data_IF_834919287991
#
_entry.id   IF_834919287991
#
_cell.length_a   1.000
_cell.length_b   1.000
_cell.length_c   1.000
_cell.angle_alpha   90.00
_cell.angle_beta   90.00
_cell.angle_gamma   90.00
#
_symmetry.space_group_name_H-M   'P 1'
#
loop_
_entity.id
_entity.type
_entity.pdbx_description
1 polymer ?
#
# COMPACT_ATOMS: atom_id res chain seq x y z
N UNK A 1 -15.17 40.94 -50.61
CA UNK A 1 -14.21 39.96 -49.88
C UNK A 1 -14.65 39.57 -48.73
N UNK A 2 -16.08 38.59 -48.40
CA UNK A 2 -16.81 38.34 -47.32
C UNK A 2 -16.34 36.85 -47.44
N UNK A 3 -15.37 36.57 -46.00
CA UNK A 3 -14.83 35.55 -45.61
C UNK A 3 -16.02 34.91 -44.80
N UNK A 4 -17.04 33.64 -45.58
CA UNK A 4 -17.92 33.21 -44.94
C UNK A 4 -16.78 31.84 -43.80
N UNK A 5 -16.82 32.20 -42.76
CA UNK A 5 -16.23 31.30 -42.02
C UNK A 5 -17.07 29.85 -42.12
N UNK A 6 -17.14 28.59 -42.25
CA UNK A 6 -18.40 27.72 -42.26
C UNK A 6 -18.16 26.68 -40.78
N UNK A 7 -19.69 27.21 -40.44
CA UNK A 7 -20.82 26.67 -39.28
C UNK A 7 -20.36 25.76 -38.56
N UNK A 8 -19.49 25.34 -39.17
CA UNK A 8 -19.00 23.99 -37.85
C UNK A 8 -17.76 24.52 -37.33
N UNK A 9 -17.02 25.36 -37.46
CA UNK A 9 -15.73 25.80 -36.69
C UNK A 9 -16.70 26.76 -35.09
N UNK A 10 -17.47 27.38 -35.91
CA UNK A 10 -17.92 27.92 -34.27
C UNK A 10 -18.86 26.86 -32.92
N UNK A 11 -19.38 25.62 -34.14
CA UNK A 11 -19.93 24.66 -33.06
C UNK A 11 -19.06 23.54 -32.37
N UNK A 12 -17.65 23.88 -32.85
CA UNK A 12 -16.14 22.80 -32.32
C UNK A 12 -15.99 24.13 -31.13
N UNK A 13 -15.90 25.19 -31.77
CA UNK A 13 -15.70 26.23 -30.67
C UNK A 13 -16.46 26.41 -29.47
N UNK A 14 -17.69 26.32 -29.51
CA UNK A 14 -18.54 26.72 -28.51
C UNK A 14 -18.92 25.14 -27.71
N UNK A 15 -18.55 23.82 -28.08
CA UNK A 15 -18.27 23.04 -27.10
C UNK A 15 -16.86 22.79 -26.49
N UNK A 16 -15.86 23.34 -26.85
CA UNK A 16 -15.22 23.47 -26.09
C UNK A 16 -14.77 24.47 -24.98
N UNK A 17 -15.77 25.89 -25.02
CA UNK A 17 -16.00 26.49 -24.00
C UNK A 17 -17.25 25.64 -22.89
N UNK A 18 -17.19 25.00 -22.40
CA UNK A 18 -18.33 24.29 -21.82
C UNK A 18 -17.98 23.67 -21.22
N UNK A 19 -16.78 23.26 -21.08
CA UNK A 19 -15.86 22.33 -19.73
C UNK A 19 -14.82 23.49 -18.94
N UNK A 20 -15.23 24.59 -18.65
CA UNK A 20 -14.90 25.64 -17.46
C UNK A 20 -15.59 24.14 -16.40
N UNK A 21 -15.41 23.31 -15.60
CA UNK A 21 -15.85 22.75 -14.39
C UNK A 21 -15.92 23.88 -13.08
N UNK A 22 -16.81 24.97 -13.58
CA UNK A 22 -17.35 25.52 -12.20
C UNK A 22 -17.11 24.48 -11.25
N UNK A 23 -15.95 24.36 -10.46
CA UNK A 23 -16.23 23.92 -9.30
C UNK A 23 -16.85 24.69 -8.18
N UNK A 24 -18.21 24.58 -8.17
CA UNK A 24 -19.03 24.00 -7.42
C UNK A 24 -18.41 23.72 -5.81
N UNK A 25 -18.15 24.77 -4.74
CA UNK A 25 -17.41 23.78 -4.01
C UNK A 25 -19.21 23.61 -3.10
N UNK A 26 -18.30 21.68 -3.43
CA UNK A 26 -19.41 20.83 -3.22
C UNK A 26 -19.08 20.83 -1.74
N UNK A 27 -19.54 21.18 -0.78
CA UNK A 27 -20.14 21.12 0.70
C UNK A 27 -19.38 19.41 1.08
N UNK A 28 -18.71 19.12 1.40
CA UNK A 28 -18.22 18.11 1.77
C UNK A 28 -17.89 17.97 3.79
N UNK A 29 -18.35 16.88 4.16
CA UNK A 29 -19.01 15.89 3.74
C UNK A 29 -20.57 16.01 3.30
N UNK A 30 -21.13 15.74 1.97
CA UNK A 30 -22.48 15.63 2.00
C UNK A 30 -23.13 14.25 2.24
N UNK A 31 -22.79 12.81 2.61
CA UNK A 31 -23.13 12.33 3.25
C UNK A 31 -22.43 11.38 4.31
N UNK A 32 -22.45 10.48 4.95
CA UNK A 32 -21.57 10.00 5.88
C UNK A 32 -20.20 9.43 5.40
N UNK A 33 -19.43 9.88 6.20
CA UNK A 33 -17.90 9.01 6.11
C UNK A 33 -17.84 7.70 6.56
N UNK A 34 -17.34 6.65 5.80
CA UNK A 34 -16.99 5.14 6.12
C UNK A 34 -15.26 5.25 6.39
N UNK A 35 -15.42 4.43 8.09
CA UNK A 35 -14.29 4.30 8.28
C UNK A 35 -13.88 3.01 8.46
N UNK A 36 -13.12 2.46 7.33
CA UNK A 36 -12.65 0.90 7.62
C UNK A 36 -11.75 0.88 8.92
N UNK A 37 -12.16 0.35 9.99
CA UNK A 37 -11.28 -0.16 10.83
C UNK A 37 -10.85 -1.74 10.65
N UNK A 38 -9.65 -1.98 10.68
CA UNK A 38 -9.05 -3.85 9.46
C UNK A 38 -9.20 -4.87 10.94
N UNK A 39 -10.21 -4.35 11.89
CA UNK A 39 -10.25 -5.23 13.17
C UNK A 39 -11.69 -5.72 13.55
N UNK A 40 -11.72 -6.67 14.43
CA UNK A 40 -12.65 -6.72 14.83
C UNK A 40 -13.54 -6.04 15.90
N UNK A 41 -15.00 -5.73 16.05
CA UNK A 41 -15.65 -4.37 16.87
C UNK A 41 -15.18 -4.71 17.82
N UNK A 42 -14.83 -3.78 18.94
CA UNK A 42 -14.60 -3.88 20.36
C UNK A 42 -13.45 -4.49 20.75
N UNK A 43 -12.10 -4.04 19.99
CA UNK A 43 -11.27 -4.06 19.89
C UNK A 43 -10.41 -2.83 20.07
N UNK A 44 -9.26 -2.55 20.26
CA UNK A 44 -8.69 -0.94 20.76
C UNK A 44 -8.55 -0.18 19.36
N UNK A 45 -8.35 -0.89 18.46
CA UNK A 45 -8.15 0.50 17.57
C UNK A 45 -10.04 0.72 16.66
N UNK A 46 -10.77 -0.14 16.86
CA UNK A 46 -12.29 0.10 16.96
C UNK A 46 -12.83 0.63 18.06
N UNK A 47 -12.35 0.60 19.40
CA UNK A 47 -12.69 1.44 20.69
C UNK A 47 -12.41 2.95 20.25
N UNK A 48 -11.06 3.25 20.00
CA UNK A 48 -10.03 4.43 19.71
C UNK A 48 -10.70 5.00 18.44
N UNK A 49 -11.10 4.42 17.82
CA UNK A 49 -11.98 5.44 16.10
C UNK A 49 -13.53 5.54 16.93
N UNK A 50 -14.26 5.26 17.92
CA UNK A 50 -15.57 4.99 17.82
C UNK A 50 -15.60 6.47 19.10
N UNK A 51 -14.34 6.76 19.63
CA UNK A 51 -13.96 7.53 20.61
C UNK A 51 -13.95 8.88 20.08
N UNK A 52 -13.55 9.13 18.42
CA UNK A 52 -13.48 10.33 17.86
C UNK A 52 -14.22 10.12 17.21
N UNK A 53 -15.07 9.35 16.59
CA UNK A 53 -16.55 9.71 16.03
C UNK A 53 -17.72 10.16 17.08
N UNK A 54 -17.63 9.85 18.35
CA UNK A 54 -18.61 10.23 18.98
C UNK A 54 -17.94 12.04 19.33
N UNK A 55 -16.50 11.99 20.17
CA UNK A 55 -16.19 13.77 19.70
C UNK A 55 -16.61 13.78 18.60
N UNK A 56 -16.42 13.72 17.70
CA UNK A 56 -16.84 14.35 16.02
C UNK A 56 -18.10 14.78 16.29
N UNK A 57 -18.90 13.63 16.34
CA UNK A 57 -20.43 13.90 16.83
C UNK A 57 -20.87 15.11 17.88
N UNK A 58 -20.55 14.88 19.02
CA UNK A 58 -21.20 15.39 20.13
C UNK A 58 -20.18 17.13 20.08
N UNK A 59 -19.14 17.54 19.01
CA UNK A 59 -18.97 19.02 19.00
C UNK A 59 -19.47 19.43 17.80
N UNK A 60 -19.86 18.73 17.01
CA UNK A 60 -20.75 18.99 15.55
C UNK A 60 -19.71 19.37 14.74
N UNK A 61 -18.01 18.75 15.13
CA UNK A 61 -17.00 19.07 13.82
C UNK A 61 -17.24 18.59 12.70
N UNK A 62 -18.03 17.65 11.83
CA UNK A 62 -18.19 17.56 10.64
C UNK A 62 -19.73 17.23 10.32
N UNK A 63 -20.20 18.22 9.19
CA UNK A 63 -21.37 18.05 8.99
C UNK A 63 -22.06 16.84 9.07
N UNK A 64 -21.17 15.86 8.50
CA UNK A 64 -22.13 14.23 8.03
C UNK A 64 -21.15 13.60 9.30
N UNK A 65 -21.87 12.52 9.69
CA UNK A 65 -21.25 11.75 10.88
C UNK A 65 -20.08 10.74 10.27
N UNK A 66 -19.18 10.06 10.76
CA UNK A 66 -17.97 9.08 10.52
C UNK A 66 -19.00 7.88 10.80
N UNK A 67 -18.99 6.83 10.00
CA UNK A 67 -19.43 5.49 10.12
C UNK A 67 -18.38 4.20 10.56
N UNK A 68 -18.06 3.89 12.11
CA UNK A 68 -17.18 2.76 12.16
C UNK A 68 -17.61 1.61 11.20
N UNK A 69 -16.81 0.67 10.50
CA UNK A 69 -17.20 -0.05 9.72
C UNK A 69 -16.13 -1.28 9.91
N UNK A 70 -16.06 -2.59 10.62
CA UNK A 70 -15.27 -3.47 11.01
C UNK A 70 -14.96 -4.64 9.56
N UNK A 71 -13.98 -4.40 9.13
CA UNK A 71 -13.29 -5.80 8.23
C UNK A 71 -12.16 -6.32 8.37
N UNK A 72 -12.23 -7.37 9.38
CA UNK A 72 -10.86 -7.82 9.65
C UNK A 72 -10.25 -9.25 8.94
N UNK A 73 -8.94 -9.39 9.60
CA UNK A 73 -8.33 -10.65 8.69
C UNK A 73 -7.32 -10.64 8.16
N UNK A 74 -6.49 -11.05 8.29
CA UNK A 74 -5.11 -11.09 7.74
C UNK A 74 -4.25 -9.93 8.10
N UNK A 75 -4.32 -9.71 9.53
CA UNK A 75 -3.19 -8.59 10.18
C UNK A 75 -3.67 -6.97 9.32
N UNK A 76 -5.23 -7.00 9.09
CA UNK A 76 -5.52 -5.92 8.35
C UNK A 76 -5.20 -5.43 7.00
N UNK A 77 -5.13 -6.37 6.36
CA UNK A 77 -4.65 -5.88 4.85
C UNK A 77 -5.75 -6.16 4.16
N UNK A 78 -6.42 -6.99 4.61
CA UNK A 78 -8.31 -7.40 4.04
C UNK A 78 -9.08 -5.99 4.07
N UNK A 79 -8.94 -5.24 4.99
CA UNK A 79 -9.68 -3.94 4.95
C UNK A 79 -9.15 -2.94 4.65
N UNK A 80 -7.80 -2.89 4.44
CA UNK A 80 -6.77 -1.86 3.63
C UNK A 80 -6.93 -2.21 2.41
N UNK A 81 -6.71 -3.05 2.11
CA UNK A 81 -7.21 -3.74 0.51
C UNK A 81 -8.36 -3.16 -0.16
N UNK A 82 -9.56 -3.14 0.49
CA UNK A 82 -10.43 -2.95 0.28
C UNK A 82 -10.85 -1.42 0.17
N UNK A 83 -10.33 -0.11 1.56
CA UNK A 83 -9.87 0.95 0.94
C UNK A 83 -9.02 1.86 -0.18
N UNK A 84 -7.86 0.68 -0.10
CA UNK A 84 -7.13 0.92 -0.94
C UNK A 84 -7.75 1.36 -2.70
N UNK A 85 -8.47 0.04 -3.25
CA UNK A 85 -9.07 -0.04 -4.70
C UNK A 85 -10.57 0.83 -4.35
N UNK A 86 -11.37 1.57 -3.19
CA UNK A 86 -12.14 2.17 -3.48
C UNK A 86 -11.74 3.46 -4.26
N UNK A 87 -12.84 4.68 -4.28
CA UNK A 87 -12.96 5.72 -5.39
C UNK A 87 -12.28 6.98 -4.14
N UNK A 88 -11.54 7.52 -4.62
CA UNK A 88 -10.63 8.41 -4.03
C UNK A 88 -11.61 9.51 -3.74
N UNK A 89 -12.75 9.34 -3.26
CA UNK A 89 -13.97 10.72 -2.89
C UNK A 89 -13.62 10.45 -1.58
N UNK A 90 -12.84 10.60 -0.75
CA UNK A 90 -12.65 10.44 0.88
C UNK A 90 -13.96 10.67 1.76
N UNK A 91 -14.84 9.40 1.12
CA UNK A 91 -16.29 9.41 1.80
C UNK A 91 -15.68 7.55 2.57
N UNK A 92 -14.74 6.94 1.89
CA UNK A 92 -14.17 5.63 2.47
C UNK A 92 -12.37 5.94 2.78
N UNK A 93 -12.46 5.55 4.33
CA UNK A 93 -10.88 6.10 4.58
C UNK A 93 -10.58 4.92 5.49
N UNK A 94 -9.47 4.43 5.96
CA UNK A 94 -8.68 3.51 6.89
C UNK A 94 -8.64 3.92 8.36
N UNK A 95 -8.51 3.45 8.96
CA UNK A 95 -8.26 3.78 10.14
C UNK A 95 -7.09 2.41 10.78
N UNK A 96 -6.06 2.49 10.35
CA UNK A 96 -5.00 1.45 10.61
C UNK A 96 -3.68 2.16 10.91
N UNK A 97 -3.15 1.76 12.26
CA UNK A 97 -1.93 1.68 12.97
C UNK A 97 -0.41 1.41 11.67
N UNK A 98 0.66 0.55 12.66
CA UNK A 98 1.57 0.73 12.57
C UNK A 98 2.02 -0.73 11.41
N UNK A 99 0.67 -1.37 11.91
CA UNK A 99 0.65 -2.76 11.03
C UNK A 99 0.18 -2.36 9.38
N UNK A 100 0.33 -1.11 9.06
CA UNK A 100 0.30 -0.88 7.59
C UNK A 100 1.83 -1.38 7.00
N UNK A 101 2.58 -0.66 7.67
CA UNK A 101 4.41 -1.02 7.64
C UNK A 101 4.47 -2.22 7.65
N UNK A 102 4.35 -2.97 8.96
CA UNK A 102 4.81 -4.03 9.53
C UNK A 102 4.39 -5.08 8.41
N UNK A 103 3.05 -5.03 7.60
CA UNK A 103 2.27 -6.44 6.93
C UNK A 103 3.45 -6.16 5.46
N UNK A 104 3.88 -5.19 5.20
CA UNK A 104 4.78 -5.00 3.60
C UNK A 104 5.87 -5.55 3.52
N UNK A 105 6.57 -5.06 4.79
CA UNK A 105 7.70 -5.61 5.21
C UNK A 105 7.90 -7.22 5.37
N UNK A 106 6.92 -7.79 6.11
CA UNK A 106 6.93 -9.12 6.43
C UNK A 106 6.45 -9.66 4.89
N UNK A 107 6.29 -9.27 3.80
CA UNK A 107 5.24 -9.88 2.56
C UNK A 107 4.31 -10.32 2.77
N UNK A 108 3.14 -9.58 3.93
CA UNK A 108 1.90 -9.98 4.06
C UNK A 108 1.40 -9.21 2.99
N UNK A 109 1.66 -8.41 3.19
CA UNK A 109 1.06 -7.33 1.57
C UNK A 109 1.75 -6.81 1.27
N UNK A 110 1.62 -6.70 -0.95
CA UNK A 110 2.66 -5.97 -1.57
C UNK A 110 2.46 -4.70 -1.89
N UNK A 111 2.07 -4.00 -0.70
CA UNK A 111 1.95 -2.48 -0.52
C UNK A 111 1.97 -2.11 0.77
N UNK A 112 2.42 -0.13 1.27
CA UNK A 112 1.95 0.16 2.39
C UNK A 112 1.51 1.05 2.49
N UNK A 113 2.20 2.51 3.27
CA UNK A 113 1.87 3.59 2.83
C UNK A 113 1.14 4.73 1.64
N UNK A 114 2.56 3.87 0.64
CA UNK A 114 2.44 4.39 -0.62
C UNK A 114 1.14 4.28 -1.62
N UNK A 115 0.70 3.77 -1.28
CA UNK A 115 -0.96 3.38 -1.56
C UNK A 115 -1.90 3.97 -1.02
N UNK A 116 -1.90 4.81 -0.09
CA UNK A 116 -2.89 5.53 0.64
C UNK A 116 -2.31 7.47 0.20
N UNK A 117 -3.06 8.33 0.73
CA UNK A 117 -3.38 9.18 0.71
C UNK A 117 -2.88 9.71 2.54
N UNK A 118 -2.17 9.89 3.05
CA UNK A 118 -2.32 10.27 4.69
C UNK A 118 -3.00 11.32 4.75
N UNK A 119 -3.95 10.89 6.16
CA UNK A 119 -4.77 12.29 6.65
C UNK A 119 -3.88 12.65 7.54
N UNK A 120 -3.71 12.15 8.97
CA UNK A 120 -3.76 12.78 9.87
C UNK A 120 -2.90 11.23 10.72
N UNK A 121 -2.12 11.17 11.66
CA UNK A 121 -1.36 10.53 12.35
C UNK A 121 -1.95 11.13 13.91
N UNK A 122 -2.94 10.06 14.45
CA UNK A 122 -3.17 9.98 15.73
C UNK A 122 -2.97 9.35 17.22
N UNK A 123 -2.98 8.98 18.22
CA UNK A 123 -2.50 8.66 19.52
C UNK A 123 -1.36 7.36 18.89
N UNK A 124 -0.27 7.71 20.47
CA UNK A 124 0.80 6.60 19.65
C UNK A 124 0.90 5.87 21.76
N UNK A 125 1.16 4.46 21.11
CA UNK A 125 1.09 3.48 21.87
C UNK A 125 2.44 2.70 21.80
N UNK A 126 3.62 2.77 22.92
CA UNK A 126 4.77 2.73 23.16
C UNK A 126 4.46 1.06 23.33
N UNK A 127 5.75 0.26 22.85
CA UNK A 127 5.51 -1.21 23.37
C UNK A 127 6.37 -1.82 24.47
N UNK A 128 6.22 -2.52 25.23
CA UNK A 128 6.85 -3.17 26.40
C UNK A 128 7.29 -4.61 26.39
N UNK A 129 8.78 -4.68 26.21
CA UNK A 129 9.58 -6.11 26.72
C UNK A 129 9.07 -6.86 27.79
N UNK A 130 8.59 -7.60 27.81
CA UNK A 130 8.11 -8.04 29.20
C UNK A 130 8.52 -10.09 28.88
N UNK A 131 9.30 -10.83 30.11
CA UNK A 131 9.15 -11.95 30.61
C UNK A 131 8.16 -12.34 32.06
N UNK A 132 8.73 -13.60 31.94
CA UNK A 132 7.81 -14.16 33.13
C UNK A 132 8.46 -13.07 34.48
N UNK A 133 7.97 -13.35 35.48
CA UNK A 133 8.18 -12.57 37.07
C UNK A 133 9.53 -12.75 37.61
N UNK A 134 9.54 -14.75 37.65
CA UNK A 134 10.76 -15.54 38.05
C UNK A 134 11.72 -15.40 37.34
N UNK A 135 11.90 -14.91 35.70
CA UNK A 135 12.70 -15.10 35.09
C UNK A 135 13.89 -14.50 35.46
N UNK A 136 15.29 -15.32 35.04
CA UNK A 136 16.65 -14.64 35.37
C UNK A 136 16.63 -13.80 34.80
N UNK A 137 15.95 -12.78 33.86
CA UNK A 137 16.74 -11.50 33.60
C UNK A 137 15.98 -10.29 34.10
N UNK A 138 16.74 -9.33 34.79
CA UNK A 138 16.39 -8.18 35.17
C UNK A 138 16.34 -7.06 34.52
N UNK A 139 17.17 -6.61 33.18
CA UNK A 139 17.15 -5.66 32.00
C UNK A 139 17.14 -6.02 30.80
N UNK A 140 17.04 -5.17 29.89
CA UNK A 140 17.13 -5.79 28.56
C UNK A 140 18.46 -6.18 27.88
N UNK A 141 19.80 -5.44 29.06
CA UNK A 141 21.27 -5.79 28.12
C UNK A 141 21.70 -7.39 28.75
N UNK A 142 20.96 -7.80 30.08
CA UNK A 142 20.74 -9.19 29.91
C UNK A 142 20.36 -10.02 29.56
N UNK A 143 19.09 -9.65 29.01
CA UNK A 143 18.10 -10.97 28.14
C UNK A 143 19.24 -10.84 26.41
N UNK A 144 19.50 -9.61 26.20
CA UNK A 144 20.42 -9.33 24.68
C UNK A 144 21.53 -10.24 24.69
N UNK A 145 22.52 -10.29 26.08
CA UNK A 145 23.34 -10.84 26.30
C UNK A 145 23.29 -12.95 26.45
N UNK A 146 22.36 -12.70 27.00
CA UNK A 146 21.71 -13.88 27.10
C UNK A 146 21.36 -15.07 25.33
N UNK A 147 20.09 -14.45 24.61
CA UNK A 147 20.32 -14.28 23.41
C UNK A 147 21.60 -14.56 22.20
N UNK A 148 22.65 -13.54 22.79
CA UNK A 148 23.85 -13.03 21.72
C UNK A 148 24.74 -14.69 22.23
N UNK A 149 24.41 -15.02 22.99
CA UNK A 149 25.52 -16.67 23.86
C UNK A 149 24.46 -17.59 23.38
N UNK A 150 23.14 -17.74 22.69
CA UNK A 150 22.57 -18.91 22.48
C UNK A 150 21.47 -18.23 21.52
N UNK A 151 21.77 -18.42 20.04
CA UNK A 151 21.29 -18.00 19.16
C UNK A 151 20.32 -18.86 18.84
N UNK A 152 19.24 -18.71 18.75
CA UNK A 152 17.98 -19.60 18.29
C UNK A 152 17.35 -20.48 19.61
N UNK A 153 18.08 -20.10 20.90
CA UNK A 153 17.39 -21.08 21.53
C UNK A 153 16.11 -20.14 22.35
N UNK A 154 16.57 -19.00 22.58
CA UNK A 154 14.98 -18.56 23.40
C UNK A 154 14.11 -17.97 22.82
N UNK A 155 12.62 -18.52 22.87
CA UNK A 155 11.32 -18.23 22.14
C UNK A 155 10.79 -16.76 22.48
N UNK A 156 10.60 -16.03 21.38
CA UNK A 156 10.04 -14.92 21.59
C UNK A 156 8.77 -14.83 21.08
N UNK A 157 7.56 -14.99 21.34
CA UNK A 157 6.20 -14.70 21.27
C UNK A 157 5.65 -13.56 20.68
N UNK A 158 5.28 -13.65 19.32
CA UNK A 158 4.65 -12.57 18.56
C UNK A 158 3.65 -12.85 17.61
N UNK A 159 3.05 -12.06 17.00
CA UNK A 159 2.03 -12.09 16.18
C UNK A 159 2.76 -11.97 14.84
N UNK A 160 3.22 -12.62 14.09
CA UNK A 160 4.62 -12.46 12.64
C UNK A 160 3.73 -11.99 11.50
N UNK A 161 5.09 -10.72 11.66
CA UNK A 161 4.03 -9.83 10.51
C UNK A 161 3.74 -8.35 11.33
N UNK A 162 3.78 -8.43 12.60
CA UNK A 162 2.73 -7.42 13.26
C UNK A 162 3.90 -6.90 14.12
N UNK A 163 3.68 -5.30 14.53
CA UNK A 163 4.48 -4.82 15.24
C UNK A 163 5.14 -5.92 16.46
N UNK A 164 4.48 -6.30 17.41
CA UNK A 164 5.29 -7.36 18.19
C UNK A 164 6.00 -7.81 17.79
N UNK A 165 6.20 -8.38 16.29
CA UNK A 165 7.26 -9.55 15.84
C UNK A 165 8.20 -8.14 15.24
N UNK A 166 8.50 -7.41 14.83
CA UNK A 166 9.13 -6.14 14.36
C UNK A 166 9.57 -6.27 15.79
N UNK A 167 9.38 -5.80 16.81
CA UNK A 167 9.99 -5.53 18.13
C UNK A 167 11.33 -6.10 18.42
N UNK A 168 10.88 -7.33 18.52
CA UNK A 168 12.09 -8.38 18.68
C UNK A 168 12.83 -8.57 17.81
N UNK A 169 12.60 -8.38 16.28
CA UNK A 169 13.39 -7.89 15.12
C UNK A 169 14.27 -6.99 15.30
N UNK A 170 13.81 -5.64 15.67
CA UNK A 170 14.60 -4.40 15.99
C UNK A 170 15.36 -4.62 16.89
N UNK A 171 14.96 -5.15 18.44
CA UNK A 171 16.25 -5.60 19.49
C UNK A 171 17.57 -6.63 18.93
N UNK A 172 17.06 -7.65 17.89
CA UNK A 172 17.88 -8.69 17.28
C UNK A 172 19.08 -7.78 16.59
N UNK A 173 18.65 -6.72 15.92
CA UNK A 173 19.51 -5.94 15.18
C UNK A 173 20.73 -4.91 15.72
N UNK A 174 20.32 -4.83 17.25
CA UNK A 174 21.16 -3.86 18.34
C UNK A 174 22.08 -4.78 18.63
N UNK A 175 22.08 -6.15 18.63
CA UNK A 175 22.71 -6.66 18.93
C UNK A 175 23.65 -8.10 18.67
N UNK A 176 24.75 -7.70 17.58
CA UNK A 176 25.92 -9.15 17.01
C UNK A 176 25.35 -10.41 17.52
N UNK A 177 24.95 -12.18 16.64
CA UNK A 177 24.70 -12.63 17.09
C UNK A 177 23.79 -12.82 17.63
N UNK A 178 22.63 -12.16 18.39
CA UNK A 178 21.43 -12.18 18.68
C UNK A 178 20.46 -12.48 17.82
N UNK A 179 19.96 -13.65 17.78
CA UNK A 179 18.60 -14.80 17.31
C UNK A 179 17.84 -15.27 18.28
N UNK A 180 16.14 -14.73 18.20
CA UNK A 180 15.40 -15.27 18.78
C UNK A 180 14.39 -16.42 17.97
N UNK A 181 14.00 -17.54 18.06
CA UNK A 181 13.00 -18.18 17.23
C UNK A 181 11.73 -17.46 17.62
N UNK A 182 11.02 -17.23 16.74
CA UNK A 182 9.89 -16.78 17.13
C UNK A 182 8.54 -17.90 16.68
N UNK A 183 7.92 -17.54 17.63
CA UNK A 183 6.65 -18.15 17.76
C UNK A 183 5.15 -17.83 17.89
N UNK A 184 4.42 -18.31 16.75
CA UNK A 184 2.98 -17.42 16.61
C UNK A 184 1.91 -17.44 17.10
N UNK A 185 1.78 -16.87 17.93
CA UNK A 185 0.50 -16.80 19.03
C UNK A 185 0.18 -14.83 19.23
N UNK A 186 -0.89 -15.12 18.91
CA UNK A 186 -1.89 -13.83 17.88
C UNK A 186 -1.76 -12.49 18.85
N UNK A 187 -2.84 -12.26 19.15
CA UNK A 187 -3.34 -11.25 20.51
C UNK A 187 -2.23 -11.31 21.87
N UNK A 188 -2.30 -10.28 23.02
CA UNK A 188 -1.49 -10.03 23.78
C UNK A 188 -1.80 -11.02 24.94
N UNK A 189 -3.05 -11.49 25.09
CA UNK A 189 -3.53 -12.68 26.05
C UNK A 189 -3.50 -13.54 25.75
N UNK A 190 -3.08 -14.28 24.69
CA UNK A 190 -2.55 -15.26 24.22
C UNK A 190 -0.59 -15.40 24.26
N UNK A 191 -0.50 -14.63 23.81
CA UNK A 191 1.37 -14.18 24.73
C UNK A 191 1.30 -14.66 25.92
N UNK A 192 0.54 -13.70 26.75
CA UNK A 192 0.86 -13.76 28.28
C UNK A 192 -0.02 -14.87 28.82
N UNK A 193 -0.47 -15.55 28.07
CA UNK A 193 -0.69 -17.60 28.71
C UNK A 193 0.58 -18.20 28.20
N UNK A 194 0.90 -18.14 27.44
CA UNK A 194 2.34 -18.65 26.59
C UNK A 194 3.54 -17.94 27.57
N UNK A 195 3.95 -16.76 28.12
CA UNK A 195 5.33 -16.69 29.57
C UNK A 195 4.76 -17.58 30.42
N UNK A 196 2.86 -17.18 31.16
CA UNK A 196 2.98 -17.83 32.06
C UNK A 196 2.73 -19.69 32.04
N UNK A 197 2.97 -20.10 30.79
CA UNK A 197 2.58 -21.50 30.48
C UNK A 197 3.77 -21.74 30.51
N UNK A 198 5.22 -20.87 30.93
CA UNK A 198 6.52 -21.41 30.23
C UNK A 198 6.91 -22.22 29.34
N UNK A 199 5.93 -21.63 27.93
CA UNK A 199 5.98 -22.21 26.08
C UNK A 199 7.11 -20.89 25.59
N UNK A 200 7.02 -19.76 26.41
CA UNK A 200 8.04 -18.97 25.75
C UNK A 200 8.72 -17.61 26.45
N UNK A 201 9.74 -17.22 26.38
CA UNK A 201 10.79 -16.74 27.64
C UNK A 201 10.52 -15.48 27.51
N UNK A 202 9.81 -14.78 26.38
CA UNK A 202 9.83 -12.77 26.18
C UNK A 202 8.82 -12.64 24.87
N UNK A 203 8.41 -11.57 25.32
CA UNK A 203 7.42 -11.24 24.23
C UNK A 203 7.22 -9.34 24.46
N UNK A 204 6.84 -8.99 23.35
CA UNK A 204 6.41 -7.65 22.97
C UNK A 204 4.75 -7.10 23.49
N UNK A 205 4.65 -6.76 24.61
CA UNK A 205 3.07 -6.03 24.56
C UNK A 205 3.23 -4.46 24.45
N UNK A 206 1.55 -4.26 24.29
CA UNK A 206 1.49 -2.59 24.41
C UNK A 206 1.65 -2.61 25.65
N UNK A 207 1.68 -1.11 25.94
CA UNK A 207 2.02 -0.79 27.53
C UNK A 207 0.46 -0.78 28.17
N UNK A 208 -0.58 -0.55 27.89
CA UNK A 208 -2.12 -0.78 27.71
C UNK A 208 -2.19 -2.22 28.33
N UNK A 209 -2.00 -3.00 26.97
CA UNK A 209 -1.63 -4.86 27.88
C UNK A 209 -0.82 -5.06 28.90
N UNK A 210 0.61 -4.52 28.73
CA UNK A 210 0.99 -4.98 30.14
C UNK A 210 0.81 -4.46 31.39
N UNK A 211 0.28 -2.96 31.32
CA UNK A 211 -0.25 -2.59 32.90
C UNK A 211 -1.67 -3.09 33.05
N UNK A 212 -2.41 -4.09 32.16
CA UNK A 212 -3.64 -4.72 32.91
C UNK A 212 -2.57 -6.20 33.09
N UNK A 213 -1.81 -6.55 32.47
CA UNK A 213 -1.07 -7.90 32.64
C UNK A 213 -0.20 -8.46 33.74
N UNK A 214 0.53 -6.86 34.28
CA UNK A 214 1.91 -7.46 35.22
C UNK A 214 1.56 -7.95 36.23
N UNK A 215 0.42 -7.59 36.87
CA UNK A 215 0.09 -8.56 38.28
C UNK A 215 -0.30 -10.13 38.19
N UNK A 216 -0.27 -10.88 36.98
CA UNK A 216 -0.53 -11.83 36.26
C UNK A 216 0.56 -12.62 36.26
N UNK A 217 2.24 -11.79 37.15
CA UNK A 217 3.33 -12.90 36.79
C UNK A 217 4.27 -12.36 35.51
N UNK A 218 4.10 -11.29 35.40
CA UNK A 218 4.72 -10.45 34.41
C UNK A 218 5.99 -9.11 34.82
N UNK A 219 6.90 -9.93 34.35
CA UNK A 219 8.22 -8.43 34.80
C UNK A 219 8.76 -7.67 33.58
N UNK A 220 8.88 -6.53 33.15
CA UNK A 220 8.95 -5.79 32.52
C UNK A 220 10.21 -5.63 31.95
N UNK A 221 11.01 -5.53 31.17
CA UNK A 221 12.46 -5.29 31.21
C UNK A 221 12.63 -3.53 30.39
N UNK A 222 11.97 -3.30 29.17
CA UNK A 222 12.26 -1.93 28.52
C UNK A 222 10.66 -1.62 27.80
N UNK A 223 10.66 -0.37 27.90
CA UNK A 223 10.00 0.51 27.29
C UNK A 223 10.72 0.70 25.63
N UNK A 224 9.53 0.45 24.31
CA UNK A 224 10.27 0.57 23.50
C UNK A 224 9.89 1.89 22.46
N UNK A 225 9.76 2.97 23.73
CA UNK A 225 9.34 4.84 23.53
C UNK A 225 10.69 5.59 23.63
N UNK A 226 10.41 6.37 22.62
CA UNK A 226 11.43 8.10 22.25
C UNK A 226 11.88 7.96 24.00
N UNK A 227 11.26 8.53 25.42
CA UNK A 227 10.83 8.54 26.40
C UNK A 227 10.24 7.71 27.09
N UNK A 228 10.11 7.65 28.56
CA UNK A 228 9.46 6.78 29.54
C UNK A 228 8.44 6.95 29.52
N UNK A 229 7.41 6.48 30.07
CA UNK A 229 5.76 6.27 29.96
C UNK A 229 5.12 7.36 31.44
N UNK A 230 4.67 8.24 31.75
CA UNK A 230 4.08 8.32 32.94
C UNK A 230 3.48 7.34 33.63
N UNK A 231 2.76 6.51 33.15
CA UNK A 231 1.74 4.91 34.08
C UNK A 231 3.24 4.29 34.35
N UNK A 232 4.12 4.41 33.95
CA UNK A 232 5.91 3.19 34.60
C UNK A 232 6.57 4.00 34.54
N UNK A 233 6.77 4.65 35.07
CA UNK A 233 8.16 6.22 35.13
C UNK A 233 9.72 5.81 35.67
N UNK A 234 9.54 4.19 36.38
CA UNK A 234 10.61 4.10 36.85
C UNK A 234 11.20 2.82 35.62
N UNK A 235 10.08 2.26 34.88
CA UNK A 235 10.51 1.17 33.56
C UNK A 235 11.38 1.89 32.84
N UNK A 236 13.01 1.86 32.60
CA UNK A 236 13.73 2.46 31.87
C UNK A 236 13.33 2.30 30.13
N UNK A 237 13.48 3.60 29.02
CA UNK A 237 13.61 3.06 27.48
C UNK A 237 14.45 1.79 26.95
N UNK A 238 15.11 1.37 26.25
CA UNK A 238 15.44 0.39 25.54
C UNK A 238 16.85 1.49 25.13
N UNK A 239 16.47 2.98 24.61
CA UNK A 239 17.63 3.64 24.22
C UNK A 239 18.31 4.25 25.35
N UNK A 240 17.97 4.59 26.85
CA UNK A 240 18.09 4.73 28.15
C UNK A 240 19.03 3.18 28.43
N UNK A 241 19.24 2.35 28.08
CA UNK A 241 19.49 1.14 28.25
C UNK A 241 21.09 0.40 27.15
N UNK A 242 21.17 1.63 26.10
CA UNK A 242 21.61 1.20 25.35
C UNK A 242 21.85 0.84 24.02
N UNK A 243 20.50 0.72 23.70
CA UNK A 243 19.94 -0.34 22.36
C UNK A 243 19.03 0.78 21.50
N UNK A 244 19.15 0.95 20.60
CA UNK A 244 18.23 2.26 19.46
C UNK A 244 17.44 1.88 19.17
N UNK A 245 16.42 1.05 19.84
CA UNK A 245 15.48 0.54 19.57
C UNK A 245 13.96 1.49 19.98
N UNK A 246 13.13 1.89 18.94
CA UNK A 246 11.82 2.77 19.43
C UNK A 246 11.08 1.99 18.33
N UNK A 247 9.95 1.38 19.31
CA UNK A 247 8.34 0.67 18.75
C UNK A 247 7.54 1.01 19.45
N UNK A 248 6.96 1.69 18.41
CA UNK A 248 5.36 2.09 18.47
C UNK A 248 4.58 2.43 17.92
N UNK A 249 3.37 2.60 17.80
CA UNK A 249 2.30 1.55 17.43
C UNK A 249 0.78 2.96 16.97
N UNK A 250 1.25 3.84 16.19
CA UNK A 250 0.89 5.38 16.22
C UNK A 250 -0.63 4.65 15.22
N UNK A 251 -1.65 5.28 15.55
CA UNK A 251 -2.97 5.52 14.09
C UNK A 251 -2.85 6.17 13.53
N UNK A 252 -2.56 5.53 12.20
CA UNK A 252 -2.47 6.13 11.25
C UNK A 252 -4.20 6.12 10.01
N UNK A 253 -5.10 7.18 10.18
CA UNK A 253 -5.91 7.92 9.16
C UNK A 253 -5.54 8.08 7.86
N UNK A 254 -6.12 6.66 6.78
CA UNK A 254 -5.64 7.22 5.30
C UNK A 254 -6.97 7.02 4.38
N UNK A 255 -6.70 7.92 3.43
CA UNK A 255 -7.79 8.44 2.46
C UNK A 255 -6.88 7.08 1.02
N UNK A 256 -7.99 6.75 0.32
CA UNK A 256 -7.29 5.81 -0.87
C UNK A 256 -6.60 7.02 -1.83
N UNK A 257 -5.42 6.33 -2.48
CA UNK A 257 -4.31 6.92 -3.23
C UNK A 257 -5.22 8.06 -4.04
N UNK A 258 -4.44 9.41 -4.09
CA UNK A 258 -5.37 11.08 -5.20
C UNK A 258 -6.47 10.94 -5.00
N UNK A 259 -6.89 10.56 -3.02
CA UNK A 259 -8.01 11.62 -3.12
C UNK A 259 -7.89 13.43 -2.71
N UNK A 260 -8.98 14.03 -3.49
CA UNK A 260 -8.38 15.68 -3.25
C UNK A 260 -7.97 16.40 -1.81
N UNK A 261 -6.89 17.08 -1.96
CA UNK A 261 -6.42 17.42 -0.68
C UNK A 261 -7.04 18.42 0.04
N UNK A 262 -8.33 19.12 -0.54
CA UNK A 262 -9.25 19.94 0.41
C UNK A 262 -9.98 19.14 0.92
N UNK A 263 -10.74 17.46 0.80
CA UNK A 263 -11.63 16.69 1.31
C UNK A 263 -10.61 16.07 2.39
N UNK A 264 -9.02 15.59 2.30
CA UNK A 264 -8.20 14.93 2.85
C UNK A 264 -8.04 16.22 3.68
N UNK A 265 -7.51 17.54 4.11
CA UNK A 265 -8.09 18.94 5.37
C UNK A 265 -8.83 18.81 5.74
N UNK A 266 -10.27 18.76 5.26
CA UNK A 266 -11.36 18.36 6.24
C UNK A 266 -11.58 17.59 6.93
N UNK A 267 -11.06 16.32 6.92
CA UNK A 267 -11.17 15.75 7.67
C UNK A 267 -9.98 15.07 8.34
N UNK A 268 -8.88 15.82 8.23
CA UNK A 268 -7.74 15.75 9.02
C UNK A 268 -7.85 17.08 10.15
N UNK A 269 -8.78 18.37 9.71
CA UNK A 269 -9.12 18.67 10.61
C UNK A 269 -9.97 18.61 11.85
N UNK A 270 -11.43 18.24 11.27
CA UNK A 270 -12.05 17.57 12.21
C UNK A 270 -11.74 16.29 13.28
N UNK A 271 -10.44 14.78 12.54
CA UNK A 271 -9.96 14.49 13.29
C UNK A 271 -9.40 15.13 14.54
N UNK A 272 -8.30 16.00 14.23
CA UNK A 272 -7.51 16.96 15.20
C UNK A 272 -8.33 17.48 16.03
N UNK A 273 -8.96 18.43 15.56
CA UNK A 273 -10.13 18.94 16.17
C UNK A 273 -10.97 18.01 18.04
N UNK A 274 -11.09 16.62 17.16
CA UNK A 274 -11.81 15.85 18.12
C UNK A 274 -10.49 15.15 18.87
N UNK A 275 -9.23 14.99 18.57
CA UNK A 275 -8.34 14.99 19.29
C UNK A 275 -7.75 15.83 20.89
N UNK A 276 -8.35 17.42 20.67
CA UNK A 276 -8.17 18.31 21.33
C UNK A 276 -9.34 18.56 22.57
N UNK A 277 -10.41 17.73 22.08
CA UNK A 277 -11.79 17.90 23.52
C UNK A 277 -11.23 16.82 24.65
N UNK A 278 -11.75 17.37 25.71
CA UNK A 278 -11.38 16.84 26.98
C UNK A 278 -11.93 15.65 27.05
N UNK A 279 -13.21 15.07 26.48
CA UNK A 279 -13.33 13.35 26.48
C UNK A 279 -12.55 12.75 25.81
N UNK A 280 -11.69 12.85 24.48
CA UNK A 280 -11.00 12.41 23.74
C UNK A 280 -9.31 12.59 24.89
N UNK A 281 -9.23 13.37 25.75
CA UNK A 281 -7.58 13.70 26.23
C UNK A 281 -7.89 12.06 27.74
N UNK A 282 -9.44 12.43 27.82
CA UNK A 282 -9.61 11.47 28.93
C UNK A 282 -9.26 10.00 28.56
N UNK A 283 -10.02 9.96 27.78
CA UNK A 283 -9.99 8.70 27.27
C UNK A 283 -8.58 7.98 26.38
N UNK A 284 -7.73 9.03 25.94
CA UNK A 284 -6.47 8.75 25.55
C UNK A 284 -5.27 8.43 27.20
N UNK A 285 -5.54 8.85 27.83
CA UNK A 285 -4.49 8.70 28.90
C UNK A 285 -5.61 6.98 29.42
N UNK A 286 -7.03 7.19 29.77
CA UNK A 286 -7.55 5.72 30.57
C UNK A 286 -7.16 4.35 29.15
N UNK A 287 -6.58 4.48 27.78
CA UNK A 287 -5.99 3.41 26.80
C UNK A 287 -4.68 3.86 27.27
N UNK A 288 -3.87 4.68 27.82
CA UNK A 288 -2.67 4.74 28.30
C UNK A 288 -1.72 5.08 26.47
N UNK A 289 -2.66 6.31 25.26
CA UNK A 289 -2.24 6.62 24.47
C UNK A 289 -1.39 7.96 24.85
N UNK A 290 -0.21 8.24 24.02
CA UNK A 290 0.53 9.09 23.76
C UNK A 290 -0.53 10.51 23.02
N UNK A 291 -0.96 11.12 23.39
CA UNK A 291 -1.14 12.31 23.19
C UNK A 291 -0.36 12.90 21.70
N UNK A 292 -0.79 12.29 20.22
CA UNK A 292 -0.02 12.78 19.16
C UNK A 292 -1.04 13.07 17.98
N UNK A 293 -0.51 14.26 17.62
CA UNK A 293 -1.43 14.50 16.33
C UNK A 293 -0.56 15.01 15.44
N UNK A 294 -0.17 14.39 13.94
CA UNK A 294 0.80 14.82 13.09
C UNK A 294 -0.11 15.12 11.59
N UNK A 295 0.10 15.97 10.95
CA UNK A 295 -0.40 16.28 9.50
C UNK A 295 0.67 16.91 8.67
N UNK A 296 0.13 16.98 7.45
CA UNK A 296 1.20 17.06 5.98
C UNK A 296 2.17 16.55 6.26
N UNK A 297 3.98 17.70 6.12
CA UNK A 297 5.25 17.17 6.37
C UNK A 297 5.60 17.13 7.77
N UNK A 298 4.96 16.94 8.64
CA UNK A 298 5.48 16.21 9.74
C UNK A 298 5.40 14.87 10.21
N UNK A 299 3.74 14.80 9.32
CA UNK A 299 3.75 13.06 9.45
C UNK A 299 4.09 12.66 8.32
N UNK A 300 4.13 12.97 6.98
CA UNK A 300 5.37 12.75 5.81
C UNK A 300 6.84 12.38 6.47
N UNK A 301 7.13 13.38 7.20
CA UNK A 301 8.57 13.09 7.59
C UNK A 301 8.88 11.51 9.16
N UNK A 302 7.20 11.56 9.98
CA UNK A 302 7.21 10.12 10.66
C UNK A 302 6.85 9.23 10.24
N UNK A 303 6.30 8.96 8.94
CA UNK A 303 6.08 8.07 8.23
C UNK A 303 7.36 7.78 7.75
N UNK A 304 7.70 8.61 7.00
CA UNK A 304 9.33 7.87 6.42
C UNK A 304 10.20 7.63 7.68
N UNK A 305 10.33 7.78 8.60
CA UNK A 305 11.24 7.27 9.80
C UNK A 305 10.55 5.99 10.44
N UNK A 306 9.78 5.86 10.32
CA UNK A 306 9.10 4.86 11.11
C UNK A 306 9.13 3.43 9.46
N UNK A 307 9.05 4.11 8.57
CA UNK A 307 8.90 2.57 7.35
C UNK A 307 10.53 2.38 7.35
N UNK A 308 11.62 3.24 7.70
CA UNK A 308 12.92 2.86 7.63
C UNK A 308 13.79 2.29 8.14
N UNK A 309 12.77 2.38 9.93
CA UNK A 309 13.02 1.82 10.97
C UNK A 309 12.78 0.02 10.71
N UNK A 310 11.27 -0.05 10.31
CA UNK A 310 10.82 -1.54 10.09
C UNK A 310 11.74 -2.06 8.98
N UNK A 311 11.61 -1.29 7.64
CA UNK A 311 12.85 -1.58 6.32
C UNK A 311 14.06 -2.03 6.72
N UNK A 312 14.87 -1.85 7.70
CA UNK A 312 16.06 -1.97 8.25
C UNK A 312 16.06 -3.68 8.45
N UNK A 313 14.83 -4.12 9.20
CA UNK A 313 15.28 -5.18 9.85
C UNK A 313 13.75 -6.52 9.06
N UNK A 314 13.61 -5.97 7.37
CA UNK A 314 12.42 -6.46 6.75
C UNK A 314 12.34 -8.34 6.61
N UNK A 315 11.82 -8.76 6.88
CA UNK A 315 11.87 -10.32 6.85
C UNK A 315 11.39 -10.62 5.32
N UNK A 316 10.78 -9.56 4.40
CA UNK A 316 11.10 -10.34 3.28
C UNK A 316 11.55 -8.77 2.29
N UNK A 317 12.02 -9.06 1.22
CA UNK A 317 12.48 -8.18 0.09
C UNK A 317 11.76 -8.86 -1.22
N UNK A 318 11.05 -7.91 -1.58
CA UNK A 318 10.08 -8.24 -2.61
C UNK A 318 11.33 -8.66 -4.32
N UNK A 319 10.53 -10.34 -4.13
CA UNK A 319 11.53 -10.81 -5.72
C UNK A 319 12.15 -9.44 -6.27
N UNK A 320 12.91 -9.24 -6.97
CA UNK A 320 13.88 -8.41 -8.24
C UNK A 320 13.16 -8.87 -9.38
N UNK A 321 12.10 -8.17 -9.72
CA UNK A 321 11.33 -8.15 -11.01
C UNK A 321 12.22 -7.92 -11.98
N UNK A 322 12.67 -9.09 -12.99
CA UNK A 322 13.36 -8.64 -14.35
C UNK A 322 12.90 -7.42 -14.72
N UNK A 323 14.49 -6.55 -14.77
CA UNK A 323 14.28 -4.77 -15.75
C UNK A 323 13.58 -5.04 -16.96
N UNK A 324 12.04 -5.56 -16.97
CA UNK A 324 11.56 -5.93 -18.59
C UNK A 324 11.41 -4.85 -19.40
N UNK A 325 11.52 -3.28 -18.83
CA UNK A 325 12.05 -2.29 -19.49
C UNK A 325 13.61 -2.68 -20.49
N UNK A 326 14.12 -3.16 -19.83
CA UNK A 326 15.82 -2.95 -20.70
C UNK A 326 15.25 -4.66 -21.63
N UNK A 327 14.95 -5.86 -21.11
CA UNK A 327 14.60 -6.54 -21.95
C UNK A 327 14.17 -6.53 -23.30
N UNK A 328 13.04 -5.45 -23.21
CA UNK A 328 11.86 -5.09 -24.05
C UNK A 328 12.81 -3.88 -25.41
N UNK A 329 13.74 -3.05 -24.48
CA UNK A 329 14.49 -2.22 -25.32
C UNK A 329 15.68 -3.03 -26.21
N UNK A 330 16.18 -3.93 -25.83
CA UNK A 330 17.28 -4.75 -26.10
C UNK A 330 16.65 -5.88 -27.26
N UNK A 331 15.74 -6.56 -27.09
CA UNK A 331 14.71 -6.99 -28.16
C UNK A 331 14.48 -6.20 -28.99
N UNK A 332 13.86 -4.69 -28.92
CA UNK A 332 13.77 -4.13 -29.86
C UNK A 332 14.90 -3.35 -30.94
N UNK A 333 15.69 -3.12 -29.92
CA UNK A 333 17.41 -3.07 -30.74
C UNK A 333 17.94 -4.38 -31.33
N UNK A 334 17.64 -5.45 -31.20
CA UNK A 334 18.36 -6.74 -31.77
C UNK A 334 17.56 -6.73 -33.32
N UNK A 335 15.95 -6.94 -32.96
CA UNK A 335 15.41 -6.73 -34.02
C UNK A 335 15.49 -5.70 -34.59
N UNK A 336 15.66 -4.49 -34.97
CA UNK A 336 16.08 -3.56 -35.14
C UNK A 336 17.48 -3.80 -36.09
N UNK A 337 18.22 -4.43 -35.61
CA UNK A 337 19.37 -4.63 -35.96
C UNK A 337 19.22 -5.60 -37.16
N UNK A 338 18.70 -7.10 -36.51
CA UNK A 338 18.36 -8.41 -37.74
C UNK A 338 17.63 -7.43 -39.12
N UNK A 339 16.80 -6.62 -38.91
CA UNK A 339 16.34 -5.86 -39.88
C UNK A 339 17.38 -5.05 -40.97
N UNK A 340 17.99 -4.32 -40.52
CA UNK A 340 19.10 -3.62 -40.96
C UNK A 340 19.75 -4.53 -41.87
N UNK A 341 20.25 -5.54 -41.00
CA UNK A 341 21.80 -6.56 -41.33
C UNK A 341 20.86 -7.28 -42.84
N UNK A 342 19.59 -7.59 -42.78
CA UNK A 342 18.90 -8.18 -43.31
C UNK A 342 18.22 -7.51 -45.09
N UNK A 343 18.36 -6.16 -44.93
CA UNK A 343 17.92 -5.04 -45.39
C UNK A 343 19.71 -5.30 -46.86
N UNK A 344 20.41 -5.04 -45.78
CA UNK A 344 21.88 -5.33 -46.39
C UNK A 344 22.62 -6.29 -47.46
N UNK A 345 22.38 -7.48 -46.75
CA UNK A 345 22.00 -8.67 -47.38
C UNK A 345 21.42 -9.12 -48.51
N UNK A 346 20.20 -8.40 -48.65
CA UNK A 346 19.36 -8.65 -49.71
C UNK A 346 19.48 -7.70 -50.68
N UNK A 347 20.23 -6.50 -50.04
CA UNK A 347 20.56 -5.85 -51.35
C UNK A 347 21.88 -6.53 -51.99
N UNK A 348 22.61 -6.61 -51.39
CA UNK A 348 23.59 -7.64 -52.18
C UNK A 348 23.03 -8.68 -52.79
N UNK A 349 21.77 -9.59 -52.63
CA UNK A 349 21.82 -10.79 -53.13
C UNK A 349 20.42 -10.69 -54.56
N UNK A 350 20.64 -8.80 -54.51
CA UNK A 350 19.22 -8.74 -55.49
C UNK A 350 19.86 -8.27 -56.47
N UNK A 351 21.52 -8.71 -56.64
CA UNK A 351 22.05 -8.75 -58.12
C UNK A 351 22.14 -10.14 -58.95
N UNK A 352 21.91 -11.28 -58.37
CA UNK A 352 22.00 -12.58 -58.83
C UNK A 352 21.03 -13.66 -58.40
N UNK A 353 20.06 -13.45 -58.41
CA UNK A 353 18.48 -14.81 -58.11
C UNK A 353 17.36 -14.39 -58.59
N UNK A 354 16.97 -14.61 -59.36
CA UNK A 354 15.50 -15.32 -60.08
C UNK A 354 14.51 -16.07 -59.33
N UNK A 355 13.77 -16.01 -58.74
CA UNK A 355 12.82 -17.08 -58.17
C UNK A 355 13.29 -18.06 -57.70
N UNK A 356 12.28 -18.87 -56.45
CA UNK A 356 10.96 -19.13 -56.00
C UNK A 356 11.00 -19.67 -54.29
N UNK A 357 10.46 -18.14 -54.21
CA UNK A 357 9.53 -17.90 -52.59
C UNK A 357 9.32 -16.82 -52.47
N UNK A 358 7.63 -16.29 -51.98
CA UNK A 358 7.25 -15.13 -52.11
C UNK A 358 8.45 -14.18 -50.93
N UNK A 359 8.75 -13.22 -50.53
CA UNK A 359 9.83 -12.74 -49.75
C UNK A 359 8.81 -12.91 -48.70
N UNK A 360 9.05 -13.47 -47.50
CA UNK A 360 8.38 -13.03 -45.98
C UNK A 360 8.27 -11.85 -45.82
N UNK A 361 7.07 -11.02 -45.92
CA UNK A 361 7.42 -9.83 -45.73
C UNK A 361 6.97 -9.61 -43.90
N UNK A 362 8.59 -9.22 -43.58
CA UNK A 362 8.82 -8.93 -42.30
C UNK A 362 7.88 -7.30 -41.38
N UNK A 363 7.47 -6.83 -42.62
CA UNK A 363 6.81 -5.32 -41.91
C UNK A 363 5.77 -5.63 -40.66
N UNK A 364 4.58 -6.73 -41.00
CA UNK A 364 3.62 -6.77 -40.01
C UNK A 364 4.46 -6.86 -38.67
N UNK A 365 5.54 -7.72 -38.67
CA UNK A 365 6.29 -8.11 -37.46
C UNK A 365 7.00 -6.93 -36.82
N UNK A 366 7.25 -5.75 -37.23
CA UNK A 366 7.67 -4.88 -37.23
C UNK A 366 6.76 -3.75 -36.24
N UNK A 367 5.64 -3.55 -37.38
CA UNK A 367 4.40 -3.04 -37.14
C UNK A 367 3.70 -3.17 -35.38
N UNK A 368 3.82 -4.52 -35.28
CA UNK A 368 3.29 -5.40 -34.31
C UNK A 368 4.63 -5.23 -32.89
N UNK A 369 5.83 -5.11 -33.09
CA UNK A 369 7.08 -5.06 -32.31
C UNK A 369 7.10 -3.77 -31.81
N UNK A 370 6.66 -2.80 -32.64
CA UNK A 370 6.56 -1.03 -32.24
C UNK A 370 5.44 -0.65 -31.57
N UNK A 371 4.48 -1.36 -32.04
CA UNK A 371 2.70 -1.57 -30.90
C UNK A 371 3.06 -1.52 -29.84
N UNK A 372 3.53 -3.36 -29.44
CA UNK A 372 4.11 -3.45 -28.49
C UNK A 372 4.95 -2.62 -27.23
N UNK A 373 5.84 -1.93 -27.69
CA UNK A 373 6.70 -1.51 -27.14
C UNK A 373 5.82 0.19 -26.58
N UNK A 374 4.95 0.29 -27.84
CA UNK A 374 4.19 1.56 -27.10
C UNK A 374 2.98 1.68 -26.08
N UNK A 375 2.93 0.34 -26.11
CA UNK A 375 1.36 -0.23 -25.18
C UNK A 375 2.33 -0.42 -23.85
N UNK A 376 3.68 -0.98 -23.76
CA UNK A 376 3.97 -1.61 -22.60
C UNK A 376 4.49 0.00 -22.18
N UNK A 377 5.13 1.21 -22.82
CA UNK A 377 5.20 2.42 -22.45
C UNK A 377 4.27 3.11 -21.96
N UNK A 378 2.90 2.88 -22.33
CA UNK A 378 1.63 3.79 -21.96
C UNK A 378 1.16 3.31 -20.77
N UNK A 379 1.23 1.98 -20.73
CA UNK A 379 1.06 1.42 -19.31
C UNK A 379 1.93 1.94 -18.29
N UNK A 380 3.10 1.86 -18.55
CA UNK A 380 4.29 2.42 -17.50
C UNK A 380 4.11 3.92 -17.06
N UNK A 381 3.65 4.27 -18.32
CA UNK A 381 3.82 6.02 -17.84
C UNK A 381 2.04 6.65 -17.16
N UNK A 382 1.10 5.38 -16.58
CA UNK A 382 -0.04 5.65 -16.52
C UNK A 382 -0.76 6.59 -17.19
N UNK A 383 -0.80 6.52 -18.61
CA UNK A 383 -1.31 6.89 -19.78
C UNK A 383 -2.59 6.54 -20.19
N UNK A 384 -2.45 5.40 -19.72
CA UNK A 384 -3.73 4.40 -20.27
C UNK A 384 -3.81 3.34 -19.20
N UNK A 385 -5.05 3.07 -18.23
CA UNK A 385 -5.33 1.96 -17.85
C UNK A 385 -5.46 0.59 -18.27
N UNK A 386 -5.12 -0.96 -18.02
CA UNK A 386 -5.18 -1.86 -18.60
C UNK A 386 -6.08 -2.00 -19.95
N UNK A 387 -7.24 -1.74 -19.67
CA UNK A 387 -8.19 -2.14 -20.45
C UNK A 387 -8.36 -0.93 -21.90
N UNK A 388 -8.53 0.28 -21.92
CA UNK A 388 -7.86 0.92 -23.11
C UNK A 388 -6.46 0.75 -23.59
N UNK A 389 -5.09 0.83 -22.75
CA UNK A 389 -4.61 0.12 -23.46
C UNK A 389 -4.54 -1.25 -24.85
N UNK A 390 -4.96 -2.24 -23.91
CA UNK A 390 -4.67 -3.72 -24.22
C UNK A 390 -5.94 -3.54 -25.85
N UNK A 391 -6.90 -2.69 -25.72
CA UNK A 391 -8.32 -2.60 -26.89
C UNK A 391 -7.30 -1.38 -27.82
N UNK A 392 -6.21 -0.30 -27.46
CA UNK A 392 -5.97 0.08 -28.35
C UNK A 392 -5.16 -0.91 -29.10
N UNK A 393 -3.71 -1.38 -28.16
CA UNK A 393 -2.66 -2.57 -28.65
C UNK A 393 -3.32 -3.91 -30.08
N UNK A 394 -4.79 -4.36 -29.77
CA UNK A 394 -5.08 -5.01 -30.59
C UNK A 394 -5.85 -4.62 -31.68
N UNK A 395 -6.52 -3.31 -31.88
CA UNK A 395 -6.70 -2.76 -32.96
C UNK A 395 -5.75 -2.54 -33.46
N UNK A 396 -4.40 -1.62 -33.03
CA UNK A 396 -3.49 -1.55 -34.23
C UNK A 396 -2.41 -3.05 -34.56
N UNK A 397 -2.90 -3.41 -33.69
CA UNK A 397 -1.87 -5.33 -34.00
C UNK A 397 -3.31 -5.82 -35.60
N UNK A 398 -4.34 -5.51 -35.37
CA UNK A 398 -5.34 -6.37 -35.87
C UNK A 398 -5.27 -5.21 -37.36
N UNK A 399 -5.64 -3.85 -36.96
CA UNK A 399 -5.84 -2.92 -38.47
C UNK A 399 -4.74 -3.25 -39.15
N UNK A 400 -3.69 -3.23 -38.71
CA UNK A 400 -2.31 -3.38 -39.72
C UNK A 400 -2.33 -4.77 -40.27
N UNK A 401 -2.90 -6.08 -39.80
CA UNK A 401 -3.28 -7.25 -40.82
C UNK A 401 -4.19 -6.93 -42.08
N UNK A 402 -5.35 -6.37 -41.79
CA UNK A 402 -6.14 -6.07 -42.51
C UNK A 402 -6.17 -5.03 -43.96
N UNK A 403 -5.90 -4.06 -43.25
CA UNK A 403 -5.05 -2.91 -44.22
C UNK A 403 -4.28 -3.45 -45.67
N UNK A 404 -3.81 -4.92 -45.63
CA UNK A 404 -2.69 -5.51 -46.59
C UNK A 404 -3.78 -6.39 -47.77
N UNK A 405 -4.45 -6.80 -47.21
CA UNK A 405 -5.46 -7.63 -48.00
C UNK A 405 -6.08 -6.64 -49.16
N UNK A 406 -5.54 -6.73 -50.47
CA UNK A 406 -5.51 -5.68 -51.31
C UNK A 406 -6.92 -5.50 -51.56
N UNK A 407 -7.39 -4.16 -52.03
CA UNK A 407 -8.71 -4.37 -52.98
C UNK A 407 -9.74 -4.64 -53.04
N UNK A 408 -9.74 -5.08 -51.71
CA UNK A 408 -11.21 -5.34 -51.55
C UNK A 408 -12.51 -4.25 -50.81
N UNK A 409 -13.61 -4.23 -51.85
CA UNK A 409 -14.91 -3.10 -51.80
C UNK A 409 -15.13 -2.47 -50.04
N UNK A 410 -15.11 -1.67 -49.82
CA UNK A 410 -15.56 -1.12 -48.28
C UNK A 410 -16.34 -1.88 -48.33
N UNK A 411 -17.25 -2.39 -48.73
CA UNK A 411 -18.47 -3.25 -47.79
C UNK A 411 -17.66 -4.72 -47.45
N UNK A 412 -16.43 -5.04 -47.89
CA UNK A 412 -16.41 -6.58 -47.45
C UNK A 412 -15.07 -6.04 -46.88
N UNK A 413 -14.67 -5.07 -45.99
CA UNK A 413 -14.33 -4.93 -44.72
C UNK A 413 -14.78 -4.45 -44.01
N UNK A 414 -15.94 -4.07 -43.59
CA UNK A 414 -16.77 -3.77 -42.29
C UNK A 414 -16.85 -5.24 -41.50
N UNK A 415 -17.05 -6.11 -41.88
CA UNK A 415 -17.08 -7.58 -41.22
C UNK A 415 -15.98 -7.58 -40.17
N UNK A 416 -14.58 -8.10 -41.02
CA UNK A 416 -13.56 -8.06 -40.34
C UNK A 416 -13.06 -6.67 -39.45
N UNK A 417 -13.39 -5.99 -39.47
CA UNK A 417 -13.14 -4.49 -38.96
C UNK A 417 -14.09 -4.58 -37.30
N UNK A 418 -15.53 -5.03 -37.44
CA UNK A 418 -16.28 -5.09 -36.37
C UNK A 418 -15.82 -6.71 -35.75
N UNK A 419 -14.87 -7.49 -36.30
CA UNK A 419 -14.67 -8.47 -35.51
C UNK A 419 -13.33 -8.20 -35.18
N UNK A 420 -12.77 -7.47 -35.24
CA UNK A 420 -11.45 -6.98 -34.42
C UNK A 420 -11.45 -6.11 -33.03
N UNK A 421 -12.72 -4.92 -33.49
CA UNK A 421 -13.30 -4.57 -32.42
C UNK A 421 -14.11 -4.99 -31.21
N UNK A 422 -15.01 -5.99 -31.39
CA UNK A 422 -15.53 -6.51 -30.99
C UNK A 422 -14.20 -7.84 -30.15
N UNK A 423 -13.20 -8.77 -30.65
CA UNK A 423 -12.16 -9.00 -30.58
C UNK A 423 -11.46 -8.03 -28.97
N UNK A 424 -11.38 -6.98 -29.91
CA UNK A 424 -10.14 -5.89 -28.56
C UNK A 424 -10.70 -5.73 -27.32
N UNK A 425 -12.37 -5.60 -27.35
CA UNK A 425 -12.70 -5.38 -25.91
C UNK A 425 -13.16 -6.51 -25.31
N UNK A 426 -13.51 -7.51 -25.94
CA UNK A 426 -13.71 -8.59 -24.80
C UNK A 426 -12.88 -9.57 -24.68
N UNK A 427 -11.45 -9.57 -25.32
CA UNK A 427 -10.01 -9.63 -24.88
C UNK A 427 -9.87 -9.15 -23.61
N UNK A 428 -9.92 -7.54 -23.82
CA UNK A 428 -9.42 -6.80 -22.49
C UNK A 428 -10.12 -6.58 -21.25
N UNK A 429 -11.70 -6.77 -21.72
CA UNK A 429 -12.43 -6.40 -20.46
C UNK A 429 -12.23 -8.16 -19.40
N UNK A 430 -12.13 -9.25 -20.83
CA UNK A 430 -12.01 -10.92 -20.22
C UNK A 430 -10.58 -11.19 -19.57
N UNK A 431 -9.52 -10.32 -20.00
CA UNK A 431 -8.63 -10.35 -19.30
C UNK A 431 -7.76 -9.59 -18.06
N UNK A 432 -9.19 -8.48 -18.12
CA UNK A 432 -9.14 -7.64 -16.71
C UNK A 432 -10.13 -8.22 -15.48
N UNK A 433 -10.89 -8.58 -15.91
CA UNK A 433 -11.71 -10.05 -15.18
C UNK A 433 -10.99 -10.46 -14.76
N UNK A 434 -10.38 -11.25 -15.27
CA UNK A 434 -9.60 -12.93 -15.15
C UNK A 434 -8.20 -12.28 -14.25
N UNK A 435 -7.81 -11.65 -14.43
CA UNK A 435 -6.48 -11.04 -13.51
C UNK A 435 -6.92 -10.38 -12.21
N UNK A 436 -7.92 -9.55 -12.13
CA UNK A 436 -8.23 -8.59 -11.34
C UNK A 436 -9.42 -9.39 -10.23
N UNK A 437 -10.36 -9.65 -10.99
CA UNK A 437 -11.23 -10.79 -10.26
C UNK A 437 -10.81 -12.19 -9.74
N UNK A 438 -10.63 -13.30 -10.49
CA UNK A 438 -9.99 -14.72 -10.26
C UNK A 438 -8.72 -14.70 -9.82
N UNK A 439 -7.69 -13.75 -10.42
CA UNK A 439 -6.31 -14.07 -10.00
C UNK A 439 -5.75 -13.41 -9.29
N UNK A 440 -6.59 -12.14 -8.90
CA UNK A 440 -6.29 -11.13 -7.81
C UNK A 440 -4.91 -10.51 -7.99
N UNK A 441 -4.20 -10.53 -9.21
CA UNK A 441 -3.32 -9.75 -9.79
C UNK A 441 -3.40 -8.42 -10.35
N UNK A 442 -3.03 -7.27 -9.39
CA UNK A 442 -3.41 -6.12 -9.70
C UNK A 442 -2.89 -5.92 -11.05
N UNK A 443 -3.73 -5.32 -12.20
CA UNK A 443 -3.13 -4.83 -13.53
C UNK A 443 -3.14 -3.05 -13.22
N UNK A 444 -1.73 -2.78 -14.18
CA UNK A 444 -1.69 -1.64 -14.37
C UNK A 444 -2.69 -0.36 -14.87
#
# INVERSE_FOLDING_TARGET
>A
MKSTLPRYVVIVWLLLICTVNWAAEVDFPARPVKVIVPFAAGGGSDTFGRIIQSAIRDNELLPQPMVMVNVPGAGGTIGSRRVKNTRPDGYTILLLHEGILTAKHAGQAAYGPEAFTPIIGTGDSTQVIAVAADSEFDDLPALMDAVSKRPGEMIFSANIGAPSHFAGLMLQAERQGAEFRYTQNGGGAKRLAAILGDHVEVSAFSIAEYVQFRESGLKALALLGSERHPDIPELPTATEQGFNVISQNMQFWWAPLGTPKERVAVLADAIGAAMKTPEVQQRLQEMRLQDTTLTGKSLEAELKQRDGRIAAVATWTPPALPNFPQWVIAAAILLAGIAVIRKRVSGEASKEANQTTPPVNWSPLLTIGVTTVLYVLAMQMQLLTFVPATAIFVLACGGSLITRQGNQPKQAMLKPVMAIVAMAFTMSFALHFLFTQVLVVDLP
#
